data_IF_508186070257
#
_entry.id   IF_508186070257
#
_cell.length_a   1.000
_cell.length_b   1.000
_cell.length_c   1.000
_cell.angle_alpha   90.00
_cell.angle_beta   90.00
_cell.angle_gamma   90.00
#
_symmetry.space_group_name_H-M   'P 1'
#
loop_
_entity.id
_entity.type
_entity.pdbx_description
1 polymer ?
#
# COMPACT_ATOMS: atom_id res chain seq x y z
N UNK A 1 10.79 -58.21 -13.39
CA UNK A 1 10.31 -59.58 -12.91
C UNK A 1 10.30 -59.09 -11.07
N UNK A 2 9.05 -58.22 -11.22
CA UNK A 2 8.74 -57.68 -9.59
C UNK A 2 7.47 -58.00 -8.93
N UNK A 3 7.07 -59.13 -9.21
CA UNK A 3 5.83 -59.93 -8.69
C UNK A 3 5.56 -60.66 -7.68
N UNK A 4 6.92 -60.98 -7.08
CA UNK A 4 6.91 -61.67 -6.17
C UNK A 4 7.08 -61.27 -4.32
N UNK A 5 7.85 -60.40 -4.58
CA UNK A 5 7.76 -59.39 -3.22
C UNK A 5 6.54 -58.75 -2.53
N UNK A 6 5.52 -58.39 -3.59
CA UNK A 6 4.64 -58.03 -3.23
C UNK A 6 3.17 -59.15 -2.35
N UNK A 7 3.36 -60.25 -2.75
CA UNK A 7 2.87 -61.49 -2.23
C UNK A 7 3.53 -61.28 -0.76
N UNK A 8 4.58 -61.87 -0.02
CA UNK A 8 4.83 -61.91 0.98
C UNK A 8 4.90 -61.08 1.86
N UNK A 9 5.05 -59.91 1.43
CA UNK A 9 4.79 -58.79 2.65
C UNK A 9 2.73 -58.64 3.26
N UNK A 10 1.91 -59.16 2.28
CA UNK A 10 0.54 -59.40 2.64
C UNK A 10 0.18 -60.17 3.35
N UNK A 11 0.82 -61.76 2.65
CA UNK A 11 0.68 -62.86 4.14
C UNK A 11 1.55 -62.61 5.72
N UNK A 12 2.58 -61.83 5.52
CA UNK A 12 3.25 -61.55 6.80
C UNK A 12 2.07 -60.50 7.27
N UNK A 13 1.85 -59.06 6.92
CA UNK A 13 0.87 -58.39 7.21
C UNK A 13 -0.69 -58.75 7.79
N UNK A 14 -1.35 -60.03 6.96
CA UNK A 14 -2.74 -60.72 7.79
C UNK A 14 -2.17 -61.69 8.62
N UNK A 15 -0.98 -62.41 8.54
CA UNK A 15 -0.26 -63.15 10.23
C UNK A 15 -0.27 -62.37 11.09
N UNK A 16 0.29 -61.52 11.07
CA UNK A 16 0.41 -60.57 12.37
C UNK A 16 -1.00 -59.67 12.77
N UNK A 17 -2.05 -59.16 11.75
CA UNK A 17 -2.75 -59.02 12.36
C UNK A 17 -3.78 -60.09 12.73
N UNK A 18 -3.74 -61.29 12.19
CA UNK A 18 -4.59 -62.59 12.86
C UNK A 18 -3.73 -62.99 14.68
N UNK A 19 -2.74 -62.69 14.52
CA UNK A 19 -2.17 -62.81 16.09
C UNK A 19 -2.08 -61.58 17.12
N UNK A 20 -2.25 -60.32 16.37
CA UNK A 20 -2.56 -59.27 17.49
C UNK A 20 -3.98 -59.11 17.38
N UNK A 21 -4.85 -59.71 17.04
CA UNK A 21 -6.55 -59.71 16.95
C UNK A 21 -6.62 -60.89 18.42
N UNK A 22 -5.65 -62.20 17.97
CA UNK A 22 -5.94 -63.15 19.39
C UNK A 22 -5.73 -62.72 20.32
N UNK A 23 -4.75 -61.94 20.74
CA UNK A 23 -3.88 -61.50 21.93
C UNK A 23 -5.01 -60.18 22.61
N UNK A 24 -5.30 -59.49 22.06
CA UNK A 24 -6.14 -58.51 22.54
C UNK A 24 -7.65 -58.72 23.00
N UNK A 25 -8.08 -59.91 22.39
CA UNK A 25 -9.53 -60.75 22.65
C UNK A 25 -9.34 -61.73 23.64
N UNK A 26 -8.20 -62.54 23.66
CA UNK A 26 -7.47 -62.88 24.94
C UNK A 26 -7.43 -62.27 26.34
N UNK A 27 -6.73 -60.46 25.64
CA UNK A 27 -6.73 -60.14 27.31
C UNK A 27 -7.97 -59.05 27.57
N UNK A 28 -8.81 -58.89 26.62
CA UNK A 28 -10.13 -58.53 27.04
C UNK A 28 -10.76 -59.58 27.66
N UNK A 29 -10.66 -60.58 27.24
CA UNK A 29 -11.62 -61.84 28.34
C UNK A 29 -10.91 -61.93 29.70
N UNK A 30 -9.56 -62.41 29.75
CA UNK A 30 -9.15 -62.07 30.72
C UNK A 30 -9.31 -60.86 31.90
N UNK A 31 -9.45 -59.65 31.14
CA UNK A 31 -9.63 -58.45 32.52
C UNK A 31 -11.15 -58.50 32.54
N UNK A 32 -11.91 -58.93 31.83
CA UNK A 32 -13.48 -59.01 31.79
C UNK A 32 -13.77 -60.00 32.74
N UNK A 33 -13.30 -61.50 33.00
CA UNK A 33 -13.88 -62.84 33.63
C UNK A 33 -12.68 -63.15 34.03
N UNK A 34 -11.53 -62.67 35.08
CA UNK A 34 -10.56 -63.64 35.50
C UNK A 34 -10.33 -64.81 36.22
N UNK A 35 -12.11 -65.49 36.62
CA UNK A 35 -11.94 -66.44 36.98
C UNK A 35 -12.87 -67.39 35.61
N UNK A 36 -12.62 -67.37 34.54
CA UNK A 36 -13.03 -68.17 33.76
C UNK A 36 -14.38 -68.53 33.75
N UNK A 37 -15.35 -67.83 34.09
CA UNK A 37 -16.76 -68.06 34.73
C UNK A 37 -17.97 -68.20 33.40
N UNK A 38 -17.64 -67.24 32.33
CA UNK A 38 -18.96 -67.29 31.30
C UNK A 38 -18.86 -67.94 30.35
N UNK A 39 -19.75 -69.11 30.14
CA UNK A 39 -19.76 -69.92 28.89
C UNK A 39 -20.42 -68.89 27.84
N UNK A 40 -20.27 -68.19 26.75
CA UNK A 40 -20.54 -67.42 25.56
C UNK A 40 -20.60 -68.72 24.61
N UNK A 41 -21.82 -68.86 23.96
CA UNK A 41 -22.12 -69.52 22.76
C UNK A 41 -21.62 -68.46 21.73
N UNK A 42 -20.16 -68.59 21.85
CA UNK A 42 -19.86 -68.28 20.18
C UNK A 42 -19.30 -69.14 19.24
N UNK A 43 -19.96 -68.92 18.09
CA UNK A 43 -19.42 -70.14 17.29
C UNK A 43 -18.07 -69.62 16.71
N UNK A 44 -17.00 -70.33 16.35
CA UNK A 44 -15.82 -70.10 15.91
C UNK A 44 -16.09 -68.71 14.87
N UNK A 45 -17.20 -68.88 14.02
CA UNK A 45 -17.04 -68.01 12.72
C UNK A 45 -17.57 -66.72 13.89
N UNK A 46 -18.20 -66.17 15.10
CA UNK A 46 -18.71 -65.46 15.29
C UNK A 46 -17.66 -64.74 15.93
N UNK A 47 -16.63 -65.23 16.32
CA UNK A 47 -15.29 -64.70 16.90
C UNK A 47 -14.37 -64.01 16.02
N UNK A 48 -14.38 -65.07 14.42
CA UNK A 48 -13.53 -64.80 13.46
C UNK A 48 -13.91 -63.54 13.20
N UNK A 49 -15.24 -63.23 12.92
CA UNK A 49 -16.04 -61.52 12.41
C UNK A 49 -15.66 -60.77 13.22
N UNK A 50 -15.76 -60.75 14.69
CA UNK A 50 -15.54 -60.11 15.71
C UNK A 50 -14.03 -60.17 16.09
N UNK A 51 -12.91 -60.57 15.69
CA UNK A 51 -11.80 -60.61 15.54
C UNK A 51 -11.32 -59.42 14.06
N UNK A 52 -12.16 -60.15 12.99
CA UNK A 52 -11.87 -58.97 11.73
C UNK A 52 -12.19 -57.98 12.30
N UNK A 53 -13.55 -57.31 12.42
CA UNK A 53 -14.17 -56.13 12.82
C UNK A 53 -13.71 -55.45 13.38
N UNK A 54 -13.03 -55.66 15.00
CA UNK A 54 -12.38 -54.46 15.50
C UNK A 54 -10.96 -54.60 15.28
N UNK A 55 -10.55 -55.64 14.92
CA UNK A 55 -8.60 -55.81 14.47
C UNK A 55 -8.61 -55.05 13.41
N UNK A 56 -9.24 -55.25 12.06
CA UNK A 56 -9.34 -54.22 10.87
C UNK A 56 -9.74 -52.55 11.62
N UNK A 57 -10.72 -52.59 12.32
CA UNK A 57 -10.89 -50.99 13.03
C UNK A 57 -9.93 -50.50 13.55
N UNK A 58 -8.94 -50.88 14.64
CA UNK A 58 -7.73 -50.74 15.48
C UNK A 58 -6.51 -50.46 14.26
N UNK A 59 -6.21 -51.42 13.16
CA UNK A 59 -5.14 -51.48 12.64
C UNK A 59 -5.68 -50.25 11.35
N UNK A 60 -6.79 -49.95 11.21
CA UNK A 60 -7.32 -48.94 10.05
C UNK A 60 -7.29 -47.51 11.05
N UNK A 61 -7.40 -47.16 12.41
CA UNK A 61 -7.31 -46.34 13.22
C UNK A 61 -5.81 -45.75 13.52
N UNK A 62 -4.85 -46.79 13.33
CA UNK A 62 -3.59 -46.53 13.39
C UNK A 62 -2.92 -46.21 12.24
N UNK A 63 -3.04 -46.90 11.32
CA UNK A 63 -2.88 -46.09 10.01
C UNK A 63 -3.61 -44.96 9.38
N UNK A 64 -4.55 -44.77 9.76
CA UNK A 64 -5.44 -43.35 9.68
C UNK A 64 -4.33 -41.95 10.78
N UNK A 65 -4.28 -42.39 11.63
CA UNK A 65 -3.53 -41.91 12.75
C UNK A 65 -2.41 -40.97 12.27
N UNK A 66 -1.62 -41.95 11.18
CA UNK A 66 -0.04 -42.03 10.70
C UNK A 66 -0.41 -41.15 9.63
N UNK A 67 -1.15 -41.59 8.81
CA UNK A 67 -1.30 -40.45 7.49
C UNK A 67 -2.09 -39.74 7.71
N UNK A 68 -3.03 -39.04 8.93
CA UNK A 68 -3.15 -37.75 9.35
C UNK A 68 -2.35 -36.65 10.03
N UNK A 69 -1.42 -37.91 10.67
CA UNK A 69 -0.03 -36.74 11.40
C UNK A 69 0.38 -36.24 10.30
N UNK A 70 1.47 -37.09 9.38
CA UNK A 70 2.10 -36.83 8.23
C UNK A 70 1.24 -35.88 6.95
N UNK A 71 -0.53 -36.01 6.95
CA UNK A 71 -0.65 -34.63 5.95
C UNK A 71 -1.23 -33.28 7.19
N UNK A 72 -0.94 -33.37 8.22
CA UNK A 72 -1.14 -32.08 9.44
C UNK A 72 0.22 -31.62 8.81
N UNK A 73 1.50 -32.34 9.39
CA UNK A 73 2.31 -31.78 9.07
C UNK A 73 2.65 -31.26 7.19
N UNK A 74 2.47 -31.89 6.74
CA UNK A 74 2.30 -30.77 4.98
C UNK A 74 1.68 -29.98 5.29
N UNK A 75 0.61 -29.98 5.59
CA UNK A 75 -0.35 -28.99 5.48
C UNK A 75 0.05 -27.84 6.28
N UNK A 76 0.71 -27.67 7.54
CA UNK A 76 0.94 -27.15 8.40
C UNK A 76 2.36 -26.32 7.85
N UNK A 77 3.43 -26.85 6.88
CA UNK A 77 4.86 -26.40 6.14
C UNK A 77 3.96 -25.87 5.39
N UNK A 78 3.07 -26.11 4.25
CA UNK A 78 2.55 -25.22 3.80
C UNK A 78 1.90 -24.21 3.46
N UNK A 79 1.36 -24.41 4.34
CA UNK A 79 0.03 -22.76 5.22
C UNK A 79 1.30 -21.99 5.94
N UNK A 80 2.00 -22.30 6.47
CA UNK A 80 3.26 -21.36 6.73
C UNK A 80 3.92 -20.91 5.82
N UNK A 81 3.97 -21.62 4.73
CA UNK A 81 4.95 -20.59 3.43
C UNK A 81 3.88 -20.12 2.42
N UNK A 82 3.10 -20.29 2.68
CA UNK A 82 1.70 -19.31 1.80
C UNK A 82 1.21 -18.04 2.75
N UNK A 83 1.57 -18.00 4.25
CA UNK A 83 1.39 -17.36 4.75
C UNK A 83 2.64 -16.16 5.25
N UNK A 84 3.74 -16.54 4.63
CA UNK A 84 5.24 -15.81 4.53
C UNK A 84 5.36 -15.13 2.96
N UNK A 85 4.66 -15.76 2.39
CA UNK A 85 4.44 -15.59 0.76
C UNK A 85 3.52 -13.77 0.99
N UNK A 86 2.17 -14.30 1.39
CA UNK A 86 1.12 -13.72 1.35
C UNK A 86 1.78 -12.29 2.35
N UNK A 87 2.54 -12.21 3.48
CA UNK A 87 3.07 -11.17 4.00
C UNK A 87 3.89 -10.72 3.45
N UNK A 88 4.92 -11.43 2.79
CA UNK A 88 5.84 -10.66 1.65
C UNK A 88 5.07 -9.53 0.71
N UNK A 89 4.33 -10.14 -0.04
CA UNK A 89 3.06 -9.85 -1.00
C UNK A 89 2.52 -8.50 -0.32
N UNK A 90 2.14 -8.54 0.40
CA UNK A 90 1.41 -7.41 1.33
C UNK A 90 2.42 -6.35 1.62
N UNK A 91 3.82 -6.57 2.20
CA UNK A 91 5.13 -5.56 2.90
C UNK A 91 5.66 -4.82 1.12
N UNK A 92 5.28 -5.47 0.12
CA UNK A 92 5.83 -4.62 -1.15
C UNK A 92 5.03 -4.06 -1.56
N UNK A 93 3.32 -4.63 -1.36
CA UNK A 93 2.44 -3.29 -1.97
C UNK A 93 2.50 -2.12 -0.81
N UNK A 94 2.87 -2.38 0.41
CA UNK A 94 2.77 -1.20 0.76
C UNK A 94 4.01 -0.09 0.57
N UNK A 95 5.09 -0.78 0.80
CA UNK A 95 6.55 -0.22 0.36
C UNK A 95 6.26 0.61 -1.07
N UNK A 96 5.43 -0.09 -1.75
CA UNK A 96 5.36 0.83 -3.43
C UNK A 96 3.92 1.73 -3.35
N UNK A 97 3.09 1.57 -2.36
CA UNK A 97 2.44 2.55 -2.24
C UNK A 97 2.87 3.95 -1.53
N UNK A 98 3.66 3.46 -0.90
CA UNK A 98 4.27 4.43 -0.21
C UNK A 98 5.33 5.76 -1.13
N UNK A 99 6.40 4.63 -2.04
CA UNK A 99 7.03 5.27 -3.23
C UNK A 99 5.49 6.35 -4.12
N UNK A 100 4.48 5.49 -4.69
CA UNK A 100 3.55 6.10 -5.59
C UNK A 100 2.85 7.57 -5.38
N UNK A 101 2.77 7.60 -3.75
CA UNK A 101 2.22 8.53 -2.92
C UNK A 101 3.25 9.82 -2.86
N UNK A 102 4.30 9.42 -2.82
CA UNK A 102 5.50 10.39 -2.75
C UNK A 102 5.92 10.79 -4.55
N UNK A 103 5.81 9.60 -5.28
CA UNK A 103 5.79 10.41 -6.80
C UNK A 103 4.78 11.19 -7.11
N UNK A 104 3.58 11.12 -6.53
CA UNK A 104 2.52 11.61 -7.21
C UNK A 104 2.56 13.06 -6.36
N UNK A 105 2.89 13.39 -4.99
CA UNK A 105 3.32 14.64 -4.29
C UNK A 105 4.64 15.51 -5.39
N UNK A 106 5.61 14.88 -5.61
CA UNK A 106 6.56 15.32 -6.53
C UNK A 106 5.85 15.63 -7.73
N UNK A 107 5.20 15.18 -8.74
CA UNK A 107 5.20 15.11 -9.86
C UNK A 107 4.11 16.69 -9.47
N UNK A 108 2.99 16.70 -8.84
CA UNK A 108 1.94 17.50 -7.98
C UNK A 108 2.89 19.31 -8.20
N UNK A 109 4.27 19.02 -7.33
CA UNK A 109 4.96 20.38 -7.02
C UNK A 109 5.95 20.80 -8.36
N UNK A 110 5.91 19.53 -8.86
CA UNK A 110 6.89 19.93 -10.56
C UNK A 110 5.51 20.68 -11.13
N UNK A 111 4.51 20.27 -11.42
CA UNK A 111 3.65 20.75 -12.21
C UNK A 111 3.34 22.45 -11.78
N UNK A 112 3.30 22.55 -10.65
CA UNK A 112 2.89 23.73 -10.03
C UNK A 112 4.53 24.85 -10.32
N UNK A 113 4.97 24.34 -10.09
CA UNK A 113 6.71 24.83 -10.60
C UNK A 113 6.60 25.50 -12.33
N UNK A 114 5.86 24.20 -13.06
CA UNK A 114 5.78 24.60 -14.67
C UNK A 114 4.84 25.58 -14.76
N UNK A 115 4.20 25.57 -13.86
CA UNK A 115 2.82 26.83 -14.03
C UNK A 115 3.35 28.22 -14.21
N UNK A 116 4.01 28.59 -13.09
CA UNK A 116 4.65 29.72 -12.98
C UNK A 116 5.31 30.03 -13.26
N UNK A 117 6.42 29.05 -14.21
CA UNK A 117 6.97 29.07 -15.34
C UNK A 117 6.56 29.64 -16.56
N UNK A 118 5.68 28.85 -16.89
CA UNK A 118 4.81 29.35 -17.97
C UNK A 118 4.13 30.51 -18.10
N UNK A 119 3.61 30.97 -17.14
CA UNK A 119 3.34 32.45 -16.75
C UNK A 119 4.27 33.35 -17.00
N UNK A 120 5.42 33.27 -16.33
CA UNK A 120 6.92 33.96 -16.44
C UNK A 120 7.09 34.30 -17.90
N UNK A 121 7.13 32.54 -18.48
CA UNK A 121 7.83 33.26 -19.99
C UNK A 121 6.82 33.59 -20.54
N UNK A 122 5.50 33.53 -20.67
CA UNK A 122 4.26 34.45 -21.27
C UNK A 122 4.43 35.79 -21.41
N UNK A 123 4.42 35.72 -19.77
CA UNK A 123 4.71 37.63 -19.61
C UNK A 123 6.05 38.04 -20.27
N UNK A 124 7.06 37.49 -20.39
CA UNK A 124 9.13 37.48 -20.79
C UNK A 124 8.46 37.69 -22.15
N UNK A 125 7.61 37.02 -23.09
CA UNK A 125 7.27 37.35 -24.64
C UNK A 125 6.70 38.42 -24.86
N UNK A 126 5.61 38.83 -23.63
CA UNK A 126 5.02 40.05 -23.64
C UNK A 126 5.63 41.43 -23.38
N UNK A 127 6.39 41.29 -23.30
CA UNK A 127 7.39 42.21 -22.37
C UNK A 127 6.77 42.76 -21.05
N UNK A 128 5.93 41.81 -20.18
CA UNK A 128 4.98 42.09 -19.24
C UNK A 128 5.96 41.84 -17.74
N UNK A 129 7.08 41.31 -17.98
CA UNK A 129 8.23 40.51 -16.64
C UNK A 129 8.04 42.18 -15.73
N UNK A 130 7.63 42.80 -15.69
CA UNK A 130 7.97 44.43 -14.98
C UNK A 130 6.67 44.34 -14.45
N UNK A 131 5.91 43.56 -14.86
CA UNK A 131 4.27 43.99 -13.53
C UNK A 131 4.38 42.82 -12.43
N UNK A 132 4.15 43.48 -11.53
CA UNK A 132 3.63 42.50 -10.23
C UNK A 132 3.02 41.21 -10.03
N UNK A 133 3.67 40.21 -9.38
CA UNK A 133 3.43 38.54 -10.06
C UNK A 133 1.98 38.52 -9.90
N UNK A 134 1.01 38.98 -9.07
CA UNK A 134 -0.39 39.31 -9.03
C UNK A 134 -1.08 39.05 -10.54
N UNK A 135 -0.05 39.73 -11.02
CA UNK A 135 -0.82 40.32 -12.23
C UNK A 135 0.00 39.38 -13.98
N UNK A 136 0.80 38.76 -13.30
CA UNK A 136 1.86 37.66 -14.20
C UNK A 136 0.97 36.42 -14.16
N UNK A 137 0.95 35.92 -13.11
CA UNK A 137 0.66 34.72 -12.44
C UNK A 137 -1.28 34.80 -12.78
N UNK A 138 -1.10 34.30 -13.79
CA UNK A 138 -3.28 33.59 -13.98
C UNK A 138 -3.55 32.72 -12.39
N UNK A 139 -4.86 32.83 -12.80
CA UNK A 139 -5.98 31.44 -11.43
C UNK A 139 -5.27 30.21 -12.41
N UNK A 140 -4.92 29.07 -11.37
CA UNK A 140 -5.11 28.09 -12.21
C UNK A 140 -6.63 27.21 -12.25
N UNK A 141 -7.05 27.08 -13.74
CA UNK A 141 -8.06 26.10 -13.70
C UNK A 141 -8.09 24.74 -13.99
N UNK A 142 -8.79 23.93 -12.84
CA UNK A 142 -8.35 22.61 -12.28
C UNK A 142 -7.23 22.29 -10.88
N UNK A 143 -7.81 20.96 -10.85
CA UNK A 143 -6.67 21.25 -9.69
C UNK A 143 -6.59 19.66 -9.84
N UNK A 144 -6.04 18.91 -8.44
CA UNK A 144 -5.77 17.30 -8.43
C UNK A 144 -6.92 17.49 -7.52
N UNK A 145 -7.91 16.37 -8.03
CA UNK A 145 -9.30 15.97 -6.94
C UNK A 145 -9.22 15.60 -5.87
N UNK A 146 -7.91 14.88 -5.59
CA UNK A 146 -7.53 14.51 -3.95
C UNK A 146 -6.06 14.56 -3.66
N UNK A 147 -5.82 15.10 -2.63
CA UNK A 147 -4.41 15.06 -1.88
C UNK A 147 -4.09 13.65 -1.99
N UNK A 148 -3.03 12.95 -2.41
CA UNK A 148 -2.28 11.73 -1.94
C UNK A 148 -2.59 11.65 -0.74
N UNK A 149 -3.02 10.69 0.05
CA UNK A 149 -2.78 10.94 1.52
C UNK A 149 -2.14 9.35 2.33
N UNK A 150 -0.92 9.92 3.17
CA UNK A 150 -0.81 8.14 3.83
C UNK A 150 -1.93 7.59 4.88
N UNK A 151 -1.83 6.49 4.49
CA UNK A 151 -2.35 5.45 5.76
C UNK A 151 -1.15 5.45 6.62
N UNK A 152 -2.09 4.40 7.89
CA UNK A 152 -0.82 3.92 8.75
C UNK A 152 -0.24 2.47 8.36
N UNK A 153 -1.22 1.89 7.45
CA UNK A 153 -0.16 0.43 6.67
C UNK A 153 0.59 0.60 5.84
N UNK A 154 0.58 1.54 4.95
CA UNK A 154 1.35 2.11 4.14
C UNK A 154 2.71 2.10 5.01
N UNK A 155 3.08 2.56 5.95
CA UNK A 155 4.53 2.52 6.61
C UNK A 155 4.74 1.31 7.60
N UNK A 156 4.08 0.32 7.84
CA UNK A 156 4.50 -1.05 8.28
C UNK A 156 5.93 -1.68 7.96
N UNK A 157 6.30 -1.32 6.61
CA UNK A 157 7.55 -1.63 6.01
C UNK A 157 8.90 -0.61 6.72
N UNK A 158 8.27 0.28 6.78
CA UNK A 158 9.34 1.13 7.23
C UNK A 158 9.54 1.11 8.71
N UNK A 159 8.50 0.93 9.49
CA UNK A 159 8.51 0.96 10.90
C UNK A 159 9.07 -0.57 11.44
N UNK A 160 8.92 -0.92 10.90
CA UNK A 160 9.73 -2.95 10.94
C UNK A 160 11.39 -2.93 10.64
N UNK A 161 11.38 -1.82 9.47
CA UNK A 161 13.23 -1.07 9.06
C UNK A 161 13.68 -0.01 9.87
N UNK A 162 13.10 -0.50 11.11
CA UNK A 162 13.44 0.89 12.00
C UNK A 162 13.93 2.43 11.28
N UNK A 163 12.70 2.98 10.29
CA UNK A 163 12.99 4.43 9.49
C UNK A 163 11.98 5.31 9.63
N UNK A 164 11.87 5.75 11.05
CA UNK A 164 11.02 6.42 11.83
C UNK A 164 11.39 8.05 10.75
N UNK A 165 12.55 8.25 10.63
CA UNK A 165 12.67 9.53 10.07
C UNK A 165 12.34 9.58 8.68
N UNK A 166 12.39 8.60 8.25
CA UNK A 166 11.49 8.78 6.17
C UNK A 166 9.88 8.58 6.65
N UNK A 167 8.93 8.29 8.14
CA UNK A 167 7.74 8.46 7.94
C UNK A 167 7.59 9.92 8.03
N UNK A 168 8.16 10.22 9.23
CA UNK A 168 7.90 11.48 9.66
C UNK A 168 7.79 12.56 8.42
N UNK A 169 9.27 12.67 7.75
CA UNK A 169 9.55 12.84 6.60
C UNK A 169 8.54 12.98 5.51
N UNK A 170 7.85 12.03 5.10
CA UNK A 170 6.50 11.64 4.43
C UNK A 170 5.31 12.04 4.70
N UNK A 171 4.86 11.84 5.88
CA UNK A 171 3.76 13.03 6.32
C UNK A 171 3.86 14.33 6.54
N UNK A 172 5.52 14.67 6.47
CA UNK A 172 5.33 16.25 6.61
C UNK A 172 5.38 16.68 5.25
N UNK A 173 6.07 16.20 4.08
CA UNK A 173 5.77 16.89 2.83
C UNK A 173 4.07 16.39 2.56
N UNK A 174 3.37 15.18 2.59
CA UNK A 174 2.25 15.07 2.69
C UNK A 174 1.50 16.84 2.86
N UNK A 175 1.50 17.12 4.29
CA UNK A 175 1.04 18.18 5.14
C UNK A 175 1.06 19.43 3.97
N UNK A 176 2.45 19.55 3.37
CA UNK A 176 3.19 20.96 3.08
C UNK A 176 2.31 20.78 2.04
N UNK A 177 2.66 20.37 1.13
CA UNK A 177 1.86 20.04 -0.58
C UNK A 177 -0.17 20.43 0.16
N UNK A 178 -0.35 19.92 0.79
CA UNK A 178 -1.66 20.14 1.19
C UNK A 178 -1.85 21.69 1.00
N UNK A 179 -0.76 22.23 2.34
CA UNK A 179 -0.71 23.80 2.31
C UNK A 179 -0.90 24.33 0.85
N UNK A 180 0.41 24.11 0.74
CA UNK A 180 0.09 24.75 -0.83
C UNK A 180 -1.07 24.48 -2.03
N UNK A 181 -1.70 23.56 -2.42
CA UNK A 181 -2.75 23.15 -2.86
C UNK A 181 -3.93 24.31 -2.23
N UNK A 182 -4.09 24.37 -0.90
CA UNK A 182 -5.03 24.64 -0.77
C UNK A 182 -4.63 26.61 -0.65
N UNK A 183 -3.11 26.93 -0.49
CA UNK A 183 -3.00 27.82 -0.73
C UNK A 183 -3.43 28.59 -2.18
N UNK A 184 -3.21 27.72 -2.72
CA UNK A 184 -3.41 28.01 -4.78
C UNK A 184 -4.88 28.41 -4.87
N UNK A 185 -6.05 27.64 -4.09
CA UNK A 185 -7.39 28.01 -3.98
C UNK A 185 -7.86 28.90 -3.46
N UNK A 186 -7.12 29.20 -2.14
CA UNK A 186 -7.31 30.45 -1.41
C UNK A 186 -7.13 31.92 -2.70
N UNK A 187 -5.73 31.92 -3.10
CA UNK A 187 -5.15 32.69 -4.13
C UNK A 187 -6.46 33.09 -5.38
N UNK A 188 -7.21 32.11 -5.81
CA UNK A 188 -7.72 31.66 -6.42
C UNK A 188 -9.12 32.38 -6.23
N UNK A 189 -9.70 32.34 -5.30
CA UNK A 189 -11.11 33.17 -4.45
C UNK A 189 -10.48 34.66 -3.71
N UNK A 190 -9.18 34.77 -3.63
CA UNK A 190 -8.92 36.36 -3.24
C UNK A 190 -9.35 37.20 -4.96
N UNK A 191 -8.51 36.68 -5.91
CA UNK A 191 -8.21 37.23 -7.42
C UNK A 191 -9.71 37.28 -7.97
N UNK A 192 -10.63 36.16 -7.81
CA UNK A 192 -11.95 36.78 -8.08
C UNK A 192 -12.81 37.43 -7.25
N UNK A 193 -12.49 37.51 -5.76
CA UNK A 193 -12.97 38.89 -4.96
C UNK A 193 -12.71 40.20 -5.54
N UNK A 194 -10.75 40.20 -5.99
CA UNK A 194 -10.86 41.25 -6.34
C UNK A 194 -11.40 41.67 -7.89
N UNK A 195 -11.43 40.64 -9.00
CA UNK A 195 -11.98 40.74 -9.82
C UNK A 195 -13.27 41.38 -10.17
N UNK A 196 -14.35 41.08 -9.42
CA UNK A 196 -15.61 41.16 -8.60
C UNK A 196 -15.84 42.59 -8.15
N UNK A 197 -14.72 43.40 -7.45
CA UNK A 197 -15.27 44.48 -6.91
C UNK A 197 -14.56 45.29 -8.16
N UNK A 198 -13.56 45.24 -8.74
CA UNK A 198 -13.08 45.52 -10.02
C UNK A 198 -13.91 46.05 -11.18
N UNK A 199 -15.02 45.08 -11.52
CA UNK A 199 -15.83 44.65 -12.49
C UNK A 199 -16.65 45.71 -12.59
N UNK A 200 -17.37 46.45 -11.78
CA UNK A 200 -18.13 47.96 -11.72
C UNK A 200 -17.16 48.74 -12.27
N UNK A 201 -16.33 48.79 -12.54
CA UNK A 201 -14.90 49.86 -12.74
C UNK A 201 -14.53 50.01 -13.55
N UNK A 202 -14.70 48.87 -14.75
CA UNK A 202 -13.97 48.04 -15.65
C UNK A 202 -15.14 48.32 -17.02
N UNK A 203 -14.29 48.54 -18.15
CA UNK A 203 -14.97 49.05 -19.49
C UNK A 203 -14.07 48.46 -20.53
N UNK A 204 -15.13 47.00 -20.98
CA UNK A 204 -14.06 46.57 -22.38
C UNK A 204 -13.66 47.49 -23.38
N UNK A 205 -12.90 47.49 -23.82
CA UNK A 205 -11.69 48.17 -25.20
C UNK A 205 -12.44 47.62 -26.25
N UNK A 206 -12.19 47.73 -27.48
CA UNK A 206 -12.42 47.23 -28.73
C UNK A 206 -11.01 46.31 -29.12
N UNK A 207 -10.20 46.43 -28.26
CA UNK A 207 -9.00 45.41 -28.61
C UNK A 207 -8.30 43.85 -27.63
N UNK A 208 -9.93 43.60 -27.28
CA UNK A 208 -9.79 42.74 -25.81
C UNK A 208 -8.90 42.84 -24.89
N UNK A 209 -8.38 44.45 -24.16
CA UNK A 209 -8.21 45.18 -23.00
C UNK A 209 -9.37 45.60 -22.22
N UNK A 210 -9.28 45.33 -20.84
CA UNK A 210 -9.82 45.97 -19.84
C UNK A 210 -9.69 47.07 -19.55
N UNK A 211 -10.16 48.29 -19.43
CA UNK A 211 -9.30 49.49 -18.67
C UNK A 211 -10.69 49.75 -17.63
N UNK A 212 -9.44 49.71 -16.40
CA UNK A 212 -10.44 49.84 -15.50
C UNK A 212 -10.32 51.72 -14.62
N UNK A 213 -11.28 52.01 -14.40
CA UNK A 213 -11.21 53.53 -14.23
C UNK A 213 -11.99 53.44 -12.81
N UNK A 214 -10.99 53.24 -11.34
CA UNK A 214 -11.85 53.84 -10.33
C UNK A 214 -11.83 55.22 -10.02
N UNK A 215 -12.98 55.79 -10.05
CA UNK A 215 -13.38 57.31 -9.64
C UNK A 215 -13.61 57.24 -7.93
N UNK A 216 -13.69 56.16 -7.13
CA UNK A 216 -13.81 55.60 -5.64
C UNK A 216 -12.64 56.19 -4.97
N UNK A 217 -12.23 56.55 -4.48
CA UNK A 217 -11.08 56.61 -3.67
C UNK A 217 -11.07 55.19 -2.90
N UNK A 218 -12.53 54.84 -2.04
CA UNK A 218 -12.67 54.00 -1.11
C UNK A 218 -12.01 52.34 -1.59
N UNK A 219 -13.00 52.38 -2.94
CA UNK A 219 -12.70 51.41 -3.71
C UNK A 219 -11.39 51.06 -4.17
N UNK A 220 -10.84 52.17 -4.83
CA UNK A 220 -9.02 51.76 -5.15
C UNK A 220 -7.91 51.76 -3.99
N UNK A 221 -8.60 52.07 -2.47
CA UNK A 221 -8.21 51.75 -1.25
C UNK A 221 -8.02 50.21 -1.19
N UNK A 222 -9.13 49.72 -0.91
CA UNK A 222 -10.17 48.25 -0.85
C UNK A 222 -9.02 47.45 -1.76
N UNK A 223 -8.84 47.76 -2.90
CA UNK A 223 -8.63 47.41 -4.34
C UNK A 223 -6.83 47.07 -3.75
N UNK A 224 -6.08 48.24 -3.74
CA UNK A 224 -4.40 48.51 -3.48
C UNK A 224 -4.43 47.43 -2.27
N UNK A 225 -5.31 47.12 -1.00
CA UNK A 225 -5.03 46.36 0.20
C UNK A 225 -4.92 44.77 0.01
N UNK A 226 -6.09 44.26 -1.12
CA UNK A 226 -6.25 43.14 -1.81
C UNK A 226 -5.31 42.68 -2.76
N UNK A 227 -4.75 43.72 -3.41
CA UNK A 227 -3.46 43.29 -4.62
C UNK A 227 -2.05 43.39 -3.65
N UNK A 228 -2.16 43.94 -2.77
CA UNK A 228 -0.77 43.67 -1.73
C UNK A 228 -0.86 42.47 -1.32
N UNK A 229 -2.04 41.77 -0.63
CA UNK A 229 -2.03 40.60 0.13
C UNK A 229 -2.18 39.60 -1.14
N UNK A 230 -2.64 39.70 -2.46
CA UNK A 230 -2.34 38.77 -3.65
C UNK A 230 -0.80 38.70 -3.86
N UNK A 231 -0.22 39.51 -3.66
CA UNK A 231 1.46 39.80 -4.29
C UNK A 231 2.26 39.21 -3.09
N UNK A 232 1.88 39.49 -1.71
CA UNK A 232 2.38 38.50 -0.45
C UNK A 232 2.13 37.05 -0.64
N UNK A 233 0.73 36.50 -0.55
CA UNK A 233 0.63 35.07 -1.03
C UNK A 233 1.18 34.53 -2.60
N UNK A 234 0.99 34.82 -3.26
CA UNK A 234 1.94 34.02 -4.37
C UNK A 234 3.19 34.43 -4.44
N UNK A 235 3.94 35.40 -3.82
CA UNK A 235 5.21 34.99 -3.69
C UNK A 235 5.53 33.75 -2.83
N UNK A 236 4.76 33.58 -1.51
CA UNK A 236 5.00 33.33 -0.59
C UNK A 236 5.02 31.32 -0.86
N UNK A 237 3.77 31.14 -1.94
CA UNK A 237 3.41 30.22 -2.73
C UNK A 237 4.68 29.61 -3.88
N UNK A 238 5.06 30.31 -4.25
CA UNK A 238 5.77 30.40 -5.25
C UNK A 238 7.27 29.71 -4.74
N UNK A 239 7.56 30.40 -3.43
CA UNK A 239 8.80 30.11 -2.62
C UNK A 239 8.62 28.54 -2.13
N UNK A 240 7.79 28.34 -1.54
CA UNK A 240 7.57 27.29 -0.70
C UNK A 240 7.41 25.92 -1.67
N UNK A 241 6.73 26.32 -3.11
CA UNK A 241 6.72 25.24 -4.19
C UNK A 241 8.49 24.89 -3.92
N UNK A 242 9.42 25.91 -4.63
CA UNK A 242 10.62 25.30 -4.73
C UNK A 242 11.41 24.38 -3.76
N UNK A 243 10.95 24.74 -2.02
CA UNK A 243 12.04 24.47 -1.10
C UNK A 243 11.52 23.32 -1.40
N UNK A 244 9.73 22.95 -1.11
CA UNK A 244 9.44 21.56 -1.03
C UNK A 244 9.03 20.40 -2.34
N UNK A 245 9.40 21.27 -3.46
CA UNK A 245 10.43 20.48 -4.70
C UNK A 245 11.26 19.87 -4.25
N UNK A 246 12.64 20.17 -3.66
CA UNK A 246 14.06 20.29 -3.56
C UNK A 246 13.97 18.77 -2.26
N UNK A 247 12.98 19.45 -1.30
CA UNK A 247 13.21 17.99 -0.34
C UNK A 247 12.07 16.98 -0.97
N UNK A 248 10.92 17.05 -1.64
CA UNK A 248 10.10 16.33 -2.24
C UNK A 248 11.41 14.89 -2.94
N UNK A 249 11.96 15.79 -3.85
CA UNK A 249 13.27 15.41 -4.84
C UNK A 249 14.51 13.91 -3.63
N UNK A 250 14.48 14.55 -2.76
CA UNK A 250 15.61 14.04 -1.59
C UNK A 250 14.73 12.99 -0.83
N UNK A 251 13.80 13.18 -0.55
CA UNK A 251 12.55 11.98 0.16
C UNK A 251 12.76 11.18 -0.71
N UNK A 252 12.55 11.26 -2.09
CA UNK A 252 12.41 10.32 -3.14
C UNK A 252 13.35 9.40 -2.99
N UNK A 253 14.41 9.95 -4.03
CA UNK A 253 15.82 9.00 -3.46
C UNK A 253 16.08 8.36 -2.04
N UNK A 254 15.74 8.78 -0.73
CA UNK A 254 16.16 8.30 0.27
C UNK A 254 14.57 7.09 0.94
N UNK A 255 14.03 7.31 0.42
CA UNK A 255 12.89 6.37 0.22
C UNK A 255 13.66 5.40 -0.76
N UNK A 256 13.65 5.25 -1.93
CA UNK A 256 13.87 4.47 -3.18
C UNK A 256 15.42 3.75 -2.33
N UNK A 257 16.07 4.54 -1.63
CA UNK A 257 17.26 3.29 -1.24
C UNK A 257 16.92 2.59 -0.04
N UNK A 258 16.25 2.96 0.70
CA UNK A 258 14.94 2.30 1.81
C UNK A 258 14.31 0.97 0.98
N UNK A 259 13.45 1.76 0.18
CA UNK A 259 12.53 0.19 -0.58
C UNK A 259 13.56 -0.65 -0.79
N UNK A 260 14.68 -0.28 -1.70
CA UNK A 260 15.89 -1.62 -1.99
C UNK A 260 16.79 -2.16 -1.21
N UNK A 261 16.75 -1.51 0.45
CA UNK A 261 17.29 -2.06 1.25
C UNK A 261 16.14 -3.03 2.29
N UNK A 262 15.17 -3.00 1.75
CA UNK A 262 13.70 -3.85 2.52
C UNK A 262 13.32 -5.24 1.50
N UNK A 263 13.27 -4.27 0.23
CA UNK A 263 13.03 -5.44 -1.18
C UNK A 263 14.11 -6.15 -1.41
N UNK A 264 15.23 -5.81 -1.25
CA UNK A 264 16.34 -6.95 -1.39
C UNK A 264 16.51 -6.44 -2.93
N UNK A 265 16.92 -7.68 -4.02
CA UNK A 265 17.17 -7.99 -5.06
C UNK A 265 15.66 -7.87 -6.00
N UNK A 266 14.66 -7.88 -5.71
CA UNK A 266 13.19 -7.78 -5.57
C UNK A 266 12.87 -6.55 -6.25
N UNK A 267 13.86 -4.98 -5.93
CA UNK A 267 13.31 -4.04 -6.12
C UNK A 267 13.53 -3.44 -7.28
N UNK A 268 12.67 -4.06 -7.96
CA UNK A 268 12.45 -3.54 -9.99
C UNK A 268 11.89 -2.25 -10.03
N UNK A 269 12.20 -1.29 -9.07
CA UNK A 269 11.96 0.34 -9.46
C UNK A 269 12.92 1.04 -8.80
N UNK A 270 13.93 1.64 -9.75
CA UNK A 270 14.61 3.20 -9.49
C UNK A 270 13.70 4.07 -9.64
N UNK A 271 13.34 4.90 -9.21
CA UNK A 271 13.09 6.37 -9.45
C UNK A 271 13.63 6.92 -10.52
N UNK A 272 13.02 7.18 -11.89
CA UNK A 272 14.09 7.81 -12.38
C UNK A 272 13.65 9.41 -11.79
N UNK A 273 15.00 10.60 -11.77
CA UNK A 273 14.63 11.83 -11.53
C UNK A 273 14.07 12.58 -12.64
N UNK A 274 13.17 13.52 -12.51
CA UNK A 274 12.49 14.24 -14.08
C UNK A 274 14.20 15.48 -13.68
N UNK A 275 14.91 15.17 -14.68
CA UNK A 275 16.46 16.61 -15.07
C UNK A 275 15.26 17.60 -15.03
N UNK A 276 15.42 18.35 -14.78
CA UNK A 276 15.25 20.07 -14.73
C UNK A 276 16.39 20.28 -16.26
N UNK A 277 16.44 19.82 -17.33
CA UNK A 277 16.60 19.69 -18.38
C UNK A 277 16.71 21.34 -18.93
N UNK A 278 15.67 22.22 -18.26
CA UNK A 278 15.14 23.39 -18.77
C UNK A 278 16.54 23.94 -18.58
N UNK A 279 17.61 24.46 -18.96
CA UNK A 279 18.29 25.33 -19.28
C UNK A 279 18.14 26.18 -20.47
N UNK A 280 17.06 27.42 -20.05
CA UNK A 280 16.79 28.22 -20.80
C UNK A 280 17.53 29.54 -20.86
#
# INVERSE_FOLDING_TARGET
MDGTFAGMKAINAALLGALGGAVTVAAVVYIVDPAGSLTFPFTVADVATLVSGFGGAIAGAIVAAKVSIHLAEQASIENARREEEARLALSHSQTLSVLLKIEEILNGLYTQKMYFWECFRTANERKQIHLPLWAIVRQQAGGATQTPTFSAEDFVPLMIAKKSELIQECRLIERRYAVIEKSLEIYGSKRESLQELLEAHSEATSESQILTTIADEEVARRAQIQINALQFLITDIYTKIKIDLAHAQTLADELSEAVSQILGERALINLRRVDDDTTA
#
